data_IF_747518208079
#
_entry.id   IF_747518208079
#
_cell.length_a   1.000
_cell.length_b   1.000
_cell.length_c   1.000
_cell.angle_alpha   90.00
_cell.angle_beta   90.00
_cell.angle_gamma   90.00
#
_symmetry.space_group_name_H-M   'P 1'
#
loop_
_entity.id
_entity.type
_entity.pdbx_description
1 polymer ?
#
# COMPACT_ATOMS: atom_id res chain seq x y z
N UNK A 1 -19.93 71.54 -24.72
CA UNK A 1 -19.49 70.48 -25.50
C UNK A 1 -18.28 70.28 -24.14
N UNK A 2 -17.91 69.13 -24.25
CA UNK A 2 -17.22 68.22 -23.10
C UNK A 2 -17.29 68.53 -21.53
N UNK A 3 -17.18 67.64 -20.71
CA UNK A 3 -16.41 65.88 -20.73
C UNK A 3 -17.59 65.03 -19.46
N UNK A 4 -17.97 64.02 -19.99
CA UNK A 4 -17.54 62.68 -19.28
C UNK A 4 -16.16 62.23 -18.46
N UNK A 5 -15.63 61.76 -17.70
CA UNK A 5 -16.32 60.63 -16.72
C UNK A 5 -15.22 60.64 -15.84
N UNK A 6 -15.69 60.22 -14.53
CA UNK A 6 -14.53 59.56 -13.42
C UNK A 6 -15.28 58.40 -12.69
N UNK A 7 -14.65 57.43 -12.51
CA UNK A 7 -14.65 56.07 -11.64
C UNK A 7 -15.37 55.42 -11.57
N UNK A 8 -15.62 54.80 -12.01
CA UNK A 8 -16.02 53.17 -11.89
C UNK A 8 -14.80 52.70 -11.86
N UNK A 9 -14.53 51.46 -10.25
CA UNK A 9 -14.11 50.53 -10.05
C UNK A 9 -13.83 50.25 -8.44
N UNK A 10 -15.04 49.51 -8.29
CA UNK A 10 -15.26 48.47 -6.70
C UNK A 10 -15.80 47.62 -7.06
N UNK A 11 -15.30 46.46 -7.19
CA UNK A 11 -16.04 45.52 -7.30
C UNK A 11 -14.86 44.23 -7.54
N UNK A 12 -13.86 43.91 -7.23
CA UNK A 12 -12.75 43.03 -7.26
C UNK A 12 -13.75 41.50 -6.85
N UNK A 13 -14.25 40.79 -7.51
CA UNK A 13 -14.37 39.41 -7.03
C UNK A 13 -12.81 38.63 -6.54
N UNK A 14 -12.54 38.67 -5.71
CA UNK A 14 -11.71 37.62 -4.96
C UNK A 14 -12.25 36.25 -5.73
N UNK A 15 -11.55 35.75 -6.61
CA UNK A 15 -11.87 34.42 -7.33
C UNK A 15 -10.85 33.74 -6.39
N UNK A 16 -11.13 33.27 -5.47
CA UNK A 16 -10.39 31.60 -5.07
C UNK A 16 -9.61 30.99 -6.14
N UNK A 17 -8.29 31.69 -5.67
CA UNK A 17 -7.54 30.45 -6.15
C UNK A 17 -7.39 29.10 -5.91
N UNK A 18 -8.19 28.73 -6.92
CA UNK A 18 -8.06 27.32 -6.34
C UNK A 18 -6.65 26.47 -7.52
N UNK A 19 -5.54 26.46 -6.88
CA UNK A 19 -4.55 26.24 -7.17
C UNK A 19 -4.68 24.54 -7.39
N UNK A 20 -5.48 24.91 -9.33
CA UNK A 20 -4.68 23.83 -9.49
C UNK A 20 -3.56 23.26 -9.83
N UNK A 21 -2.87 22.24 -8.90
CA UNK A 21 -1.75 21.97 -9.26
C UNK A 21 -1.56 21.39 -10.43
N UNK A 22 -1.00 21.60 -11.13
CA UNK A 22 -1.10 21.60 -13.01
C UNK A 22 0.17 20.74 -12.75
N UNK A 23 0.77 19.77 -11.43
CA UNK A 23 1.72 18.70 -12.11
C UNK A 23 0.37 17.60 -12.43
N UNK A 24 1.48 16.59 -13.71
CA UNK A 24 0.75 15.59 -14.31
C UNK A 24 0.89 15.03 -12.92
N UNK A 25 -0.66 13.97 -12.85
CA UNK A 25 -0.57 13.33 -11.49
C UNK A 25 0.99 11.93 -11.88
N UNK A 26 1.49 11.74 -11.16
CA UNK A 26 2.24 11.00 -10.93
C UNK A 26 1.62 9.57 -11.35
N UNK A 27 2.11 8.85 -12.50
CA UNK A 27 1.18 7.37 -12.60
C UNK A 27 2.24 6.48 -12.15
N UNK A 28 1.99 4.92 -12.29
CA UNK A 28 2.41 4.17 -12.11
C UNK A 28 3.24 3.97 -10.23
N UNK A 29 4.30 2.83 -9.97
CA UNK A 29 4.49 2.96 -8.82
C UNK A 29 4.84 3.83 -8.10
N UNK A 30 5.23 5.11 -8.75
CA UNK A 30 5.59 6.32 -7.75
C UNK A 30 4.24 6.79 -7.25
N UNK A 31 3.51 6.94 -8.21
CA UNK A 31 2.22 7.51 -7.31
C UNK A 31 1.61 6.94 -6.28
N UNK A 32 1.47 5.84 -6.34
CA UNK A 32 1.33 4.54 -5.07
C UNK A 32 2.11 5.42 -3.60
N UNK A 33 3.29 4.81 -4.07
CA UNK A 33 4.27 5.50 -3.19
C UNK A 33 4.00 6.80 -2.57
N UNK A 34 3.91 7.81 -3.27
CA UNK A 34 3.24 9.19 -2.60
C UNK A 34 2.36 9.25 -1.98
N UNK A 35 1.16 8.22 -2.49
CA UNK A 35 -0.30 7.75 -1.69
C UNK A 35 0.44 7.61 -0.08
N UNK A 36 1.42 6.68 -0.14
CA UNK A 36 1.63 5.68 1.14
C UNK A 36 2.70 6.59 1.82
N UNK A 37 3.23 7.81 1.92
CA UNK A 37 3.47 8.62 2.39
C UNK A 37 2.60 9.01 3.06
N UNK A 38 2.91 8.88 4.70
CA UNK A 38 2.09 8.81 6.14
C UNK A 38 0.74 9.16 6.27
N UNK A 39 0.31 7.71 5.57
CA UNK A 39 -0.73 7.03 5.92
C UNK A 39 -0.68 6.14 7.11
N UNK A 40 -1.64 6.13 8.02
CA UNK A 40 -1.86 4.99 9.00
C UNK A 40 -2.79 4.06 8.70
N UNK A 41 -2.22 3.45 9.31
CA UNK A 41 -3.76 1.90 9.01
C UNK A 41 -4.71 2.23 8.66
N UNK A 42 -5.57 2.53 9.34
CA UNK A 42 -7.09 3.02 9.14
C UNK A 42 -7.40 3.10 8.35
N UNK A 43 -6.51 4.28 7.54
CA UNK A 43 -6.46 5.08 6.25
C UNK A 43 -6.12 3.86 4.92
N UNK A 44 -5.61 3.21 5.14
CA UNK A 44 -5.32 2.38 3.94
C UNK A 44 -6.40 2.15 2.67
N UNK A 45 -7.66 1.27 3.62
CA UNK A 45 -9.03 0.98 2.51
C UNK A 45 -9.53 2.32 1.94
N UNK A 46 -9.37 3.89 2.27
CA UNK A 46 -9.66 5.19 1.56
C UNK A 46 -8.66 5.27 0.22
N UNK A 47 -7.48 4.92 0.48
CA UNK A 47 -6.98 4.42 -0.80
C UNK A 47 -7.46 4.39 -2.20
N UNK A 48 -8.49 3.35 -2.34
CA UNK A 48 -9.36 2.61 -3.55
C UNK A 48 -9.84 3.88 -3.94
N UNK A 49 -10.45 4.91 -3.48
CA UNK A 49 -10.89 5.72 -4.30
C UNK A 49 -9.34 6.73 -4.74
N UNK A 50 -9.02 7.25 -4.12
CA UNK A 50 -7.51 7.67 -5.24
C UNK A 50 -7.20 6.70 -6.05
N UNK A 51 -7.01 5.48 -5.87
CA UNK A 51 -6.14 4.94 -6.78
C UNK A 51 -7.30 4.96 -8.03
N UNK A 52 -8.11 4.98 -8.12
CA UNK A 52 -9.14 4.55 -9.19
C UNK A 52 -9.38 6.39 -9.55
N UNK A 53 -8.70 7.04 -8.91
CA UNK A 53 -9.18 8.27 -9.58
C UNK A 53 -7.74 8.66 -10.29
N UNK A 54 -6.58 8.13 -10.08
CA UNK A 54 -5.04 8.19 -10.62
C UNK A 54 -4.83 7.46 -11.45
N UNK A 55 -5.59 6.29 -12.11
CA UNK A 55 -5.63 4.88 -13.23
C UNK A 55 -6.56 5.65 -13.93
N UNK A 56 -8.04 5.74 -13.72
CA UNK A 56 -8.84 6.34 -14.00
C UNK A 56 -9.34 4.47 -14.25
N UNK A 57 -9.60 4.11 -13.79
CA UNK A 57 -10.09 2.85 -13.53
C UNK A 57 -11.60 2.50 -12.31
N UNK A 58 -12.46 1.44 -12.43
CA UNK A 58 -13.31 1.13 -11.25
C UNK A 58 -12.65 1.02 -10.18
N UNK A 59 -13.39 0.88 -9.12
CA UNK A 59 -13.57 0.55 -7.72
C UNK A 59 -12.44 -0.62 -7.41
N UNK A 60 -13.78 -1.75 -8.38
CA UNK A 60 -12.68 -3.31 -7.80
C UNK A 60 -11.28 -3.45 -8.42
N UNK A 61 -11.09 -2.76 -9.89
CA UNK A 61 -10.19 -2.67 -10.44
C UNK A 61 -8.90 -1.88 -9.85
N UNK A 62 -9.63 -0.82 -9.30
CA UNK A 62 -8.48 -0.33 -8.40
C UNK A 62 -8.37 -0.78 -6.94
N UNK A 63 -8.75 -1.62 -6.16
CA UNK A 63 -8.77 -2.65 -5.00
C UNK A 63 -7.59 -3.68 -5.79
N UNK A 64 -7.41 -4.01 -6.70
CA UNK A 64 -6.73 -4.80 -6.86
C UNK A 64 -5.58 -4.54 -7.32
N UNK A 65 -5.19 -3.40 -8.25
CA UNK A 65 -4.18 -2.39 -8.39
C UNK A 65 -3.73 -2.33 -6.93
N UNK A 66 -4.14 -2.13 -5.42
CA UNK A 66 -4.59 -1.93 -4.55
C UNK A 66 -3.42 -2.90 -3.80
N UNK A 67 -3.64 -3.85 -3.67
CA UNK A 67 -3.56 -4.97 -3.18
C UNK A 67 -2.07 -5.66 -4.22
N UNK A 68 -2.30 -5.68 -5.37
CA UNK A 68 -0.91 -5.90 -6.06
C UNK A 68 0.35 -4.76 -5.97
N UNK A 69 0.16 -3.85 -5.01
CA UNK A 69 1.29 -2.94 -4.75
C UNK A 69 1.72 -3.59 -3.19
N UNK A 70 0.85 -4.08 -2.02
CA UNK A 70 1.07 -4.10 -1.27
C UNK A 70 1.69 -6.09 -1.11
N UNK A 71 1.24 -6.21 -2.15
CA UNK A 71 1.81 -7.87 -2.66
C UNK A 71 3.46 -7.70 -2.80
N UNK A 72 4.15 -6.54 -3.99
CA UNK A 72 4.84 -6.56 -4.29
C UNK A 72 5.70 -5.63 -3.23
N UNK A 73 5.59 -5.12 -2.16
CA UNK A 73 6.15 -4.55 -1.03
C UNK A 73 6.88 -5.31 -0.58
N UNK A 74 5.41 -6.59 0.24
CA UNK A 74 5.71 -7.48 1.24
C UNK A 74 6.57 -8.64 0.57
N UNK A 75 6.89 -8.94 -0.44
CA UNK A 75 7.78 -9.68 -1.37
C UNK A 75 9.04 -9.66 -1.28
N UNK A 76 9.59 -7.84 -1.61
CA UNK A 76 10.47 -7.22 -1.15
C UNK A 76 11.27 -7.13 0.18
N UNK A 77 10.05 -7.22 1.31
CA UNK A 77 10.48 -7.04 2.71
C UNK A 77 11.37 -8.31 2.78
N UNK A 78 10.15 -9.45 2.58
CA UNK A 78 10.26 -11.10 2.61
C UNK A 78 11.81 -11.14 2.21
N UNK A 79 12.42 -10.58 0.65
CA UNK A 79 13.60 -10.29 0.16
C UNK A 79 14.63 -10.80 0.81
N UNK A 80 14.30 -9.15 1.57
CA UNK A 80 15.39 -8.76 2.16
C UNK A 80 15.78 -8.65 3.81
N UNK A 81 14.65 -9.83 4.23
CA UNK A 81 15.00 -10.48 5.82
C UNK A 81 15.54 -11.99 5.71
N UNK A 82 16.77 -11.85 6.17
CA UNK A 82 17.61 -12.89 6.34
C UNK A 82 16.68 -14.15 6.91
N UNK A 83 15.55 -14.08 7.99
CA UNK A 83 15.04 -15.32 8.50
C UNK A 83 14.30 -15.54 7.50
N UNK A 84 13.48 -14.79 6.45
CA UNK A 84 12.50 -15.52 5.38
C UNK A 84 13.18 -15.78 3.98
N UNK A 85 14.13 -15.28 3.65
CA UNK A 85 14.43 -15.41 2.82
C UNK A 85 15.47 -16.82 1.88
N UNK A 86 16.07 -16.93 3.35
CA UNK A 86 16.16 -18.66 3.13
C UNK A 86 14.78 -19.55 3.18
N UNK A 87 13.75 -19.37 3.20
CA UNK A 87 12.29 -20.49 3.26
C UNK A 87 11.05 -19.30 2.29
N UNK A 88 11.48 -18.25 1.44
CA UNK A 88 11.03 -17.94 0.24
C UNK A 88 9.91 -18.81 -0.59
N UNK A 89 10.83 -20.10 -0.99
CA UNK A 89 9.91 -21.33 -1.32
C UNK A 89 9.17 -21.61 -0.60
N UNK A 90 8.77 -21.81 0.43
CA UNK A 90 8.02 -22.39 1.52
C UNK A 90 6.88 -21.16 1.93
N UNK A 91 7.44 -20.37 1.76
CA UNK A 91 6.35 -19.00 1.92
C UNK A 91 5.72 -19.04 0.19
N UNK A 92 5.95 -18.89 -0.80
CA UNK A 92 5.23 -19.40 -2.45
C UNK A 92 4.51 -20.36 -2.07
N UNK A 93 4.67 -21.44 -1.75
CA UNK A 93 4.02 -22.41 -1.62
C UNK A 93 2.79 -23.07 -0.66
N UNK A 94 3.27 -22.04 0.47
CA UNK A 94 2.52 -22.45 1.77
C UNK A 94 1.48 -21.26 2.28
N UNK A 95 1.53 -20.28 1.68
CA UNK A 95 1.29 -19.09 2.95
C UNK A 95 1.21 -18.30 1.30
N UNK A 96 -0.66 -17.72 1.59
CA UNK A 96 -1.33 -16.70 0.76
C UNK A 96 -1.03 -15.67 1.16
N UNK A 97 -0.41 -14.91 0.22
CA UNK A 97 0.67 -13.92 0.43
C UNK A 97 -0.69 -12.74 -0.35
N UNK A 98 -1.55 -13.03 -0.84
CA UNK A 98 -2.53 -12.43 -1.83
C UNK A 98 -3.64 -11.93 -0.56
N UNK A 99 -4.08 -13.00 0.07
CA UNK A 99 -4.90 -12.74 1.13
C UNK A 99 -4.17 -11.84 2.59
N UNK A 100 -3.23 -12.30 2.84
CA UNK A 100 -2.39 -11.34 3.63
C UNK A 100 -1.87 -9.57 2.88
N UNK A 101 -1.75 -9.63 2.01
CA UNK A 101 -1.83 -8.32 1.23
C UNK A 101 -3.10 -7.58 0.92
N UNK A 102 -4.61 -8.16 0.78
CA UNK A 102 -5.78 -7.65 1.20
C UNK A 102 -5.92 -7.16 2.68
N UNK A 103 -5.94 -8.08 3.58
CA UNK A 103 -5.66 -7.90 4.47
C UNK A 103 -5.05 -6.24 4.80
N UNK A 104 -3.81 -6.07 4.54
CA UNK A 104 -3.03 -4.81 4.35
C UNK A 104 -3.89 -3.61 4.14
N UNK A 105 -4.13 -3.65 2.29
CA UNK A 105 -4.69 -3.00 1.33
C UNK A 105 -6.01 -2.43 2.59
N UNK A 106 -7.03 -3.17 3.19
CA UNK A 106 -8.02 -2.75 3.57
C UNK A 106 -7.71 -2.15 5.02
N UNK A 107 -6.51 -1.91 5.62
CA UNK A 107 -6.56 -1.39 6.99
C UNK A 107 -6.83 -2.40 8.30
N UNK A 108 -6.25 -3.33 7.55
CA UNK A 108 -6.73 -4.82 9.11
C UNK A 108 -5.60 -5.14 9.56
N UNK A 109 -4.24 -5.09 9.11
CA UNK A 109 -3.38 -5.38 9.50
C UNK A 109 -1.95 -4.30 8.87
N UNK A 110 -0.83 -3.88 9.52
CA UNK A 110 0.11 -3.05 8.41
C UNK A 110 1.41 -4.09 8.27
N UNK A 111 1.71 -3.69 6.86
CA UNK A 111 2.90 -4.63 6.67
C UNK A 111 3.87 -5.17 7.41
N UNK A 112 4.44 -4.28 8.40
CA UNK A 112 5.15 -4.87 9.31
C UNK A 112 4.92 -6.13 9.99
N UNK A 113 2.93 -6.05 10.24
CA UNK A 113 2.62 -6.87 11.16
C UNK A 113 2.68 -8.35 10.50
N UNK A 114 2.10 -8.09 9.02
CA UNK A 114 2.35 -8.94 8.20
C UNK A 114 3.95 -9.71 8.36
N UNK A 115 4.62 -9.39 8.12
CA UNK A 115 6.32 -9.31 8.53
C UNK A 115 6.17 -10.15 9.73
N UNK A 116 5.62 -9.92 11.11
CA UNK A 116 5.81 -10.67 12.13
C UNK A 116 5.64 -11.83 12.19
N UNK A 117 4.15 -11.94 11.39
CA UNK A 117 3.47 -13.30 11.57
C UNK A 117 4.09 -14.08 10.87
N UNK A 118 4.40 -14.14 9.40
CA UNK A 118 5.22 -14.65 9.09
C UNK A 118 7.03 -15.21 9.66
N UNK A 119 7.04 -13.79 10.41
CA UNK A 119 9.02 -14.96 10.98
C UNK A 119 8.07 -15.77 11.58
N UNK A 120 7.49 -16.01 12.99
CA UNK A 120 6.89 -16.26 14.42
C UNK A 120 6.25 -17.85 13.49
N UNK A 121 5.60 -17.97 12.10
CA UNK A 121 5.21 -19.11 11.64
C UNK A 121 6.41 -19.79 10.78
N UNK A 122 7.35 -19.24 10.57
CA UNK A 122 8.49 -20.01 9.98
C UNK A 122 9.30 -20.23 11.21
N UNK A 123 9.36 -19.14 12.36
CA UNK A 123 10.43 -20.03 13.39
C UNK A 123 9.31 -20.95 14.05
N UNK A 124 8.37 -21.33 14.45
CA UNK A 124 7.46 -22.33 14.22
C UNK A 124 7.99 -24.06 13.92
N UNK A 125 7.79 -23.49 12.71
CA UNK A 125 7.75 -24.45 11.06
C UNK A 125 9.43 -25.29 11.57
N UNK A 126 10.33 -24.52 12.07
CA UNK A 126 11.75 -24.45 12.31
C UNK A 126 11.82 -25.94 13.26
N UNK A 127 10.62 -25.13 14.92
CA UNK A 127 11.00 -26.15 15.63
C UNK A 127 10.01 -27.05 16.00
N UNK A 128 9.16 -27.52 15.10
CA UNK A 128 8.82 -28.62 14.41
C UNK A 128 9.44 -29.76 13.84
N UNK A 129 10.24 -28.80 12.82
CA UNK A 129 11.11 -29.84 12.18
C UNK A 129 12.45 -30.41 12.83
N UNK A 130 12.54 -29.40 14.35
CA UNK A 130 13.39 -30.24 15.04
C UNK A 130 13.12 -31.30 15.69
N UNK A 131 11.73 -30.79 16.35
CA UNK A 131 11.47 -32.41 17.42
C UNK A 131 10.89 -33.57 16.51
N UNK A 132 10.73 -33.46 15.38
CA UNK A 132 10.59 -34.98 14.39
C UNK A 132 11.75 -35.46 14.12
N UNK A 133 13.03 -34.56 14.30
CA UNK A 133 14.59 -35.25 13.86
C UNK A 133 13.89 -36.28 15.43
N UNK A 134 14.33 -35.39 16.62
CA UNK A 134 15.08 -36.15 17.84
C UNK A 134 13.67 -37.40 18.31
N UNK A 135 12.70 -37.43 17.52
CA UNK A 135 11.93 -38.99 18.06
C UNK A 135 12.54 -39.79 17.42
N UNK A 136 13.13 -40.31 16.73
CA UNK A 136 13.52 -41.73 16.25
C UNK A 136 14.66 -42.08 16.83
N UNK A 137 15.32 -42.20 18.50
CA UNK A 137 16.69 -42.66 18.91
C UNK A 137 15.61 -43.41 20.09
N UNK A 138 14.22 -44.08 20.17
CA UNK A 138 13.70 -44.97 20.98
C UNK A 138 12.56 -45.85 21.03
N UNK A 139 12.69 -46.47 18.96
CA UNK A 139 12.15 -47.78 19.17
C UNK A 139 13.10 -48.77 18.72
#
# INVERSE_FOLDING_TARGET
MNSYENSDNIFGKDNDKIDIDNREPSKGKNALDALHEDINKENEKNLNLKISDIYGVDYDEANEIHINYHSLRLRKMIEKSETLSSMSAFIDSHLDLINLSTQVAFGEITENTCIDILINVMKNQKETRIKDRYINFYS
#
